data_IF_207080932638
#
_entry.id   IF_207080932638
#
_cell.length_a   1.000
_cell.length_b   1.000
_cell.length_c   1.000
_cell.angle_alpha   90.00
_cell.angle_beta   90.00
_cell.angle_gamma   90.00
#
_symmetry.space_group_name_H-M   'P 1'
#
loop_
_entity.id
_entity.type
_entity.pdbx_description
1 polymer ?
#
# COMPACT_ATOMS: atom_id res chain seq x y z
N UNK A 1 8.37 2.04 -25.42
CA UNK A 1 7.27 3.17 -25.38
C UNK A 1 7.73 3.80 -27.09
N UNK A 2 8.17 3.83 -28.11
CA UNK A 2 8.71 4.27 -29.09
C UNK A 2 7.65 3.89 -30.09
N UNK A 3 7.33 2.72 -29.75
CA UNK A 3 6.26 1.65 -31.03
C UNK A 3 5.05 2.10 -30.64
N UNK A 4 4.57 2.48 -29.08
CA UNK A 4 3.59 2.86 -28.62
C UNK A 4 3.27 4.39 -29.35
N UNK A 5 4.17 4.75 -29.66
CA UNK A 5 4.59 6.65 -29.15
C UNK A 5 3.54 7.07 -28.20
N UNK A 6 4.03 6.35 -26.91
CA UNK A 6 3.35 6.81 -25.61
C UNK A 6 3.88 7.88 -25.16
N UNK A 7 3.54 8.98 -24.78
CA UNK A 7 4.37 10.43 -24.21
C UNK A 7 3.48 11.29 -22.55
N UNK A 8 2.55 9.61 -22.55
CA UNK A 8 1.64 10.37 -21.59
C UNK A 8 2.81 9.82 -19.95
N UNK A 9 1.79 9.56 -18.60
CA UNK A 9 2.58 8.94 -17.06
C UNK A 9 2.59 7.33 -17.70
N UNK A 10 3.67 7.12 -16.75
CA UNK A 10 4.32 6.13 -16.11
C UNK A 10 4.62 5.79 -14.97
N UNK A 11 3.91 4.53 -14.56
CA UNK A 11 4.32 4.14 -12.70
C UNK A 11 5.00 2.91 -13.08
N UNK A 12 5.90 3.43 -11.88
CA UNK A 12 6.52 2.04 -11.19
C UNK A 12 5.90 1.23 -10.77
N UNK A 13 6.02 -0.11 -9.96
CA UNK A 13 5.73 -0.90 -9.37
C UNK A 13 7.02 -2.09 -8.66
N UNK A 14 6.68 -1.96 -7.82
CA UNK A 14 7.97 -3.00 -6.73
C UNK A 14 7.57 -3.91 -5.67
N UNK A 15 7.64 -5.07 -6.14
CA UNK A 15 7.19 -6.35 -5.07
C UNK A 15 8.32 -7.12 -4.92
N UNK A 16 8.33 -7.65 -3.64
CA UNK A 16 9.48 -9.15 -3.57
C UNK A 16 8.35 -10.40 -3.54
N UNK A 17 8.76 -11.06 -4.70
CA UNK A 17 8.59 -12.34 -4.23
C UNK A 17 9.37 -13.39 -3.60
N UNK A 18 8.53 -14.19 -2.84
CA UNK A 18 9.67 -15.36 -2.67
C UNK A 18 9.78 -16.53 -3.75
N UNK A 19 10.78 -17.28 -3.56
CA UNK A 19 11.79 -18.04 -4.09
C UNK A 19 11.73 -19.42 -3.99
N UNK A 20 11.59 -20.46 -4.36
CA UNK A 20 12.41 -21.82 -3.55
C UNK A 20 14.18 -21.86 -3.79
N UNK A 21 14.56 -21.46 -2.48
CA UNK A 21 16.50 -21.26 -2.69
C UNK A 21 17.08 -22.59 -2.79
N UNK A 22 17.58 -22.60 -4.00
CA UNK A 22 18.65 -23.28 -4.54
C UNK A 22 19.72 -22.79 -5.68
N UNK A 23 20.74 -22.98 -4.64
CA UNK A 23 22.11 -22.69 -5.62
C UNK A 23 22.00 -23.64 -7.09
N UNK A 24 22.14 -23.44 -8.23
CA UNK A 24 21.73 -24.28 -9.07
C UNK A 24 22.95 -23.63 -10.01
N UNK A 25 24.44 -24.24 -11.03
CA UNK A 25 25.25 -23.45 -12.02
C UNK A 25 23.93 -23.80 -13.28
N UNK A 26 24.30 -22.45 -14.10
CA UNK A 26 23.79 -22.11 -15.18
C UNK A 26 24.88 -22.25 -16.13
N UNK A 27 24.53 -23.86 -17.12
CA UNK A 27 25.86 -23.45 -17.95
C UNK A 27 25.65 -22.37 -19.38
N UNK A 28 23.76 -21.75 -19.52
CA UNK A 28 24.03 -20.58 -20.19
C UNK A 28 24.77 -19.75 -19.95
N UNK A 29 24.65 -19.09 -18.24
CA UNK A 29 24.98 -17.71 -17.74
C UNK A 29 26.56 -18.07 -17.31
N UNK A 30 27.08 -19.30 -17.21
CA UNK A 30 28.36 -19.67 -16.84
C UNK A 30 28.64 -19.44 -15.34
N UNK A 31 27.61 -19.36 -14.81
CA UNK A 31 27.44 -18.60 -13.14
C UNK A 31 26.79 -19.53 -12.33
N UNK A 32 27.01 -19.35 -11.08
CA UNK A 32 25.81 -20.15 -10.18
C UNK A 32 24.89 -18.98 -10.02
N UNK A 33 23.67 -19.40 -9.96
CA UNK A 33 22.44 -18.44 -10.08
C UNK A 33 21.75 -18.83 -8.62
N UNK A 34 20.34 -17.77 -8.15
CA UNK A 34 20.27 -17.70 -7.32
C UNK A 34 21.10 -17.14 -5.79
N UNK A 35 22.35 -16.90 -6.11
CA UNK A 35 22.88 -16.03 -5.07
C UNK A 35 22.79 -14.55 -5.52
N UNK A 36 22.76 -13.89 -3.64
CA UNK A 36 22.84 -12.13 -3.77
C UNK A 36 24.33 -11.78 -4.22
N UNK A 37 24.57 -12.39 -4.63
CA UNK A 37 26.59 -12.04 -4.85
C UNK A 37 26.45 -11.31 -6.47
N UNK A 38 27.16 -10.86 -6.84
CA UNK A 38 27.50 -10.21 -7.89
C UNK A 38 27.96 -11.39 -9.10
N UNK A 39 27.57 -11.03 -10.55
CA UNK A 39 27.97 -11.86 -11.83
C UNK A 39 29.45 -12.84 -11.57
N UNK A 40 30.47 -11.43 -11.31
CA UNK A 40 31.65 -11.54 -11.16
C UNK A 40 32.60 -12.69 -10.26
N UNK A 41 31.53 -12.43 -8.86
CA UNK A 41 31.87 -13.43 -8.01
C UNK A 41 31.37 -15.19 -7.92
N UNK A 42 30.18 -14.57 -8.85
CA UNK A 42 29.59 -16.59 -9.06
C UNK A 42 30.10 -16.44 -10.31
N UNK A 43 30.80 -16.28 -11.21
CA UNK A 43 31.04 -16.72 -12.35
C UNK A 43 31.93 -18.01 -12.43
N UNK A 44 32.13 -18.95 -12.98
CA UNK A 44 32.67 -20.21 -13.17
C UNK A 44 33.67 -20.50 -13.99
N UNK A 45 34.97 -20.35 -14.03
CA UNK A 45 35.34 -20.58 -15.52
C UNK A 45 36.17 -21.94 -15.38
N UNK A 46 35.87 -22.99 -15.08
CA UNK A 46 36.13 -24.32 -14.63
C UNK A 46 35.23 -24.51 -14.29
N UNK A 47 34.59 -26.44 -14.51
CA UNK A 47 34.14 -27.35 -13.64
C UNK A 47 34.28 -27.20 -12.29
N UNK A 48 35.45 -27.09 -12.10
CA UNK A 48 36.24 -27.67 -10.41
C UNK A 48 36.28 -26.17 -9.86
N UNK A 49 35.46 -25.03 -10.02
CA UNK A 49 35.24 -24.07 -9.65
C UNK A 49 33.63 -23.87 -9.13
N UNK A 50 32.63 -24.93 -9.63
CA UNK A 50 31.46 -24.81 -9.18
C UNK A 50 31.34 -24.87 -7.62
N UNK A 51 32.03 -25.53 -6.79
CA UNK A 51 32.06 -26.52 -5.63
C UNK A 51 32.52 -25.66 -4.84
N UNK A 52 33.60 -24.80 -5.00
CA UNK A 52 34.49 -23.56 -4.86
C UNK A 52 33.28 -22.27 -4.18
N UNK A 53 32.76 -21.69 -5.59
CA UNK A 53 31.96 -21.12 -6.03
C UNK A 53 30.56 -21.30 -4.69
N UNK A 54 30.01 -22.43 -4.72
CA UNK A 54 28.82 -23.04 -4.14
C UNK A 54 29.36 -22.66 -2.56
N UNK A 55 30.24 -23.13 -1.90
CA UNK A 55 31.27 -23.29 -0.60
C UNK A 55 31.18 -21.33 -0.52
N UNK A 56 31.98 -20.83 -1.21
CA UNK A 56 31.97 -19.40 -0.55
C UNK A 56 30.60 -18.91 -0.77
N UNK A 57 29.52 -18.57 -1.60
CA UNK A 57 28.16 -18.67 -1.30
C UNK A 57 27.60 -18.93 0.01
N UNK A 58 27.80 -20.26 0.16
CA UNK A 58 27.44 -20.52 1.59
C UNK A 58 28.09 -20.51 2.98
N UNK A 59 29.35 -20.17 2.68
CA UNK A 59 30.37 -19.34 3.92
C UNK A 59 29.45 -17.80 3.86
N UNK A 60 29.18 -16.65 2.82
CA UNK A 60 28.84 -15.71 2.97
C UNK A 60 27.36 -15.67 3.26
N UNK A 61 26.64 -16.58 3.40
CA UNK A 61 25.29 -16.75 3.69
C UNK A 61 24.42 -15.97 2.24
N UNK A 62 24.85 -16.34 1.31
CA UNK A 62 24.11 -15.50 -0.09
C UNK A 62 23.34 -15.99 -0.60
N UNK A 63 22.82 -16.65 0.33
CA UNK A 63 21.48 -17.91 -0.79
C UNK A 63 20.24 -16.85 -0.80
N UNK A 64 20.01 -16.67 -2.26
CA UNK A 64 18.43 -15.65 -2.12
C UNK A 64 17.21 -16.83 -1.53
N UNK A 65 16.58 -15.63 -0.86
CA UNK A 65 15.18 -16.54 -0.60
C UNK A 65 13.92 -15.63 -1.22
N UNK A 66 13.92 -14.23 -2.22
CA UNK A 66 13.45 -13.29 -2.63
C UNK A 66 13.48 -12.83 -4.46
N UNK A 67 12.88 -12.29 -4.85
CA UNK A 67 13.16 -11.48 -6.11
C UNK A 67 12.72 -10.13 -5.33
N UNK A 68 13.36 -9.26 -5.96
CA UNK A 68 12.65 -8.02 -5.89
C UNK A 68 12.14 -7.50 -7.72
N UNK A 69 10.75 -7.64 -8.05
CA UNK A 69 10.58 -7.30 -9.15
C UNK A 69 10.23 -5.79 -8.99
N UNK A 70 10.60 -4.98 -10.29
CA UNK A 70 10.76 -3.42 -10.35
C UNK A 70 9.56 -3.62 -11.87
N UNK A 71 8.75 -2.75 -12.11
CA UNK A 71 7.58 -2.59 -13.21
C UNK A 71 7.33 -1.68 -13.84
N UNK A 72 7.68 -1.39 -15.10
CA UNK A 72 7.17 -0.03 -15.29
C UNK A 72 5.24 -0.48 -16.48
N UNK A 73 4.63 0.37 -15.72
CA UNK A 73 3.13 -0.21 -16.26
C UNK A 73 2.96 1.20 -16.63
N UNK A 74 2.08 1.37 -17.36
CA UNK A 74 1.07 2.83 -18.57
C UNK A 74 0.10 2.55 -17.26
N UNK A 75 -0.75 3.74 -17.22
CA UNK A 75 -1.12 3.50 -15.88
C UNK A 75 -3.11 3.43 -16.52
N UNK A 76 -2.83 2.68 -17.67
CA UNK A 76 -4.21 2.67 -18.34
C UNK A 76 -4.74 0.80 -18.40
N UNK A 77 -5.84 0.30 -18.70
CA UNK A 77 -6.14 -0.65 -18.55
C UNK A 77 -5.67 -1.42 -19.67
N UNK A 78 -5.30 -3.21 -19.54
CA UNK A 78 -5.25 -3.68 -21.13
C UNK A 78 -3.85 -3.70 -21.22
N UNK A 79 -2.85 -2.85 -21.10
CA UNK A 79 -1.60 -2.20 -21.42
C UNK A 79 -1.13 -3.50 -20.55
N UNK A 80 0.07 -4.07 -21.02
CA UNK A 80 0.99 -5.18 -19.76
C UNK A 80 1.94 -4.64 -19.19
N UNK A 81 2.03 -4.58 -18.07
CA UNK A 81 3.26 -3.81 -17.49
C UNK A 81 4.80 -5.24 -18.38
N UNK A 82 5.72 -4.26 -17.97
CA UNK A 82 7.09 -4.54 -18.49
C UNK A 82 8.08 -4.63 -17.27
N UNK A 83 8.54 -5.65 -17.30
CA UNK A 83 9.78 -6.08 -15.96
C UNK A 83 10.91 -5.18 -16.50
N UNK A 84 11.43 -4.45 -15.77
CA UNK A 84 12.71 -3.72 -15.76
C UNK A 84 14.39 -4.30 -15.39
N UNK A 85 13.73 -4.61 -13.99
CA UNK A 85 14.64 -5.52 -13.08
C UNK A 85 14.19 -6.48 -12.01
N UNK A 86 14.61 -7.62 -12.30
CA UNK A 86 14.52 -8.67 -11.47
C UNK A 86 15.82 -8.74 -10.67
N UNK A 87 15.78 -8.49 -8.99
CA UNK A 87 16.86 -8.41 -8.31
C UNK A 87 17.02 -9.62 -6.84
N UNK A 88 17.96 -10.57 -7.45
CA UNK A 88 17.70 -11.31 -5.87
C UNK A 88 18.42 -10.36 -4.67
N UNK A 89 17.29 -11.25 -3.35
CA UNK A 89 17.56 -10.70 -2.48
C UNK A 89 17.00 -11.59 -1.25
N UNK A 90 17.57 -10.91 -0.23
CA UNK A 90 16.93 -12.67 1.70
C UNK A 90 15.68 -11.60 1.79
N UNK A 91 15.42 -10.90 1.44
CA UNK A 91 14.07 -9.97 1.79
C UNK A 91 14.42 -9.32 3.45
N UNK A 92 15.84 -9.34 3.60
CA UNK A 92 15.76 -8.41 4.90
C UNK A 92 17.03 -6.99 4.56
N UNK A 93 16.31 -6.47 3.16
CA UNK A 93 16.91 -5.02 2.44
C UNK A 93 16.51 -4.07 3.79
N UNK A 94 17.69 -3.10 3.70
CA UNK A 94 17.85 -2.14 4.47
C UNK A 94 16.50 -0.56 3.73
N UNK A 95 15.94 0.31 4.62
CA UNK A 95 15.35 1.15 4.16
C UNK A 95 16.53 1.97 2.94
N UNK A 96 17.54 2.42 3.48
CA UNK A 96 18.42 2.97 2.91
C UNK A 96 18.78 2.12 1.32
N UNK A 97 19.03 1.25 1.66
CA UNK A 97 19.30 0.23 -0.09
C UNK A 97 18.24 0.20 -1.04
N UNK A 98 16.71 0.16 -0.11
CA UNK A 98 15.83 0.54 -1.13
C UNK A 98 15.47 1.57 -1.56
N UNK A 99 15.73 2.94 -0.71
CA UNK A 99 15.59 4.11 -1.26
C UNK A 99 16.70 4.58 -2.22
N UNK A 100 18.08 4.05 -2.32
CA UNK A 100 19.20 4.01 -3.23
C UNK A 100 18.28 3.24 -4.75
N UNK A 101 18.15 2.28 -4.44
CA UNK A 101 17.12 1.28 -5.70
C UNK A 101 15.89 2.70 -6.33
N UNK A 102 14.97 3.08 -5.76
CA UNK A 102 14.04 4.08 -5.88
C UNK A 102 14.68 5.26 -6.95
N UNK A 103 15.68 5.55 -6.24
CA UNK A 103 16.28 7.07 -6.41
C UNK A 103 16.93 6.89 -7.86
N UNK A 104 17.58 5.80 -8.23
CA UNK A 104 18.27 4.79 -9.25
C UNK A 104 17.53 4.96 -10.24
N UNK A 105 15.83 4.34 -9.95
CA UNK A 105 14.90 3.87 -11.00
C UNK A 105 14.48 5.43 -11.54
N UNK A 106 14.02 6.64 -10.83
CA UNK A 106 13.74 7.97 -10.78
C UNK A 106 14.68 8.34 -12.04
N UNK A 107 16.23 8.40 -11.40
CA UNK A 107 17.14 8.78 -12.09
C UNK A 107 17.56 8.68 -13.78
N UNK A 108 17.34 7.16 -13.86
CA UNK A 108 16.97 6.15 -14.87
C UNK A 108 15.78 6.52 -15.94
N UNK A 109 14.79 7.31 -15.07
CA UNK A 109 13.57 7.51 -15.99
C UNK A 109 13.72 8.73 -16.61
N UNK A 110 14.46 9.70 -15.96
CA UNK A 110 14.72 11.06 -16.20
C UNK A 110 16.17 10.69 -17.57
N UNK A 111 16.99 9.99 -17.51
CA UNK A 111 17.80 9.55 -18.41
C UNK A 111 17.47 9.08 -19.95
N UNK A 112 15.98 8.22 -19.64
CA UNK A 112 15.37 7.86 -20.56
C UNK A 112 14.41 8.45 -21.50
N UNK A 113 14.47 9.86 -20.54
CA UNK A 113 12.87 10.76 -21.25
C UNK A 113 11.59 9.99 -20.46
N UNK A 114 11.12 8.59 -19.72
CA UNK A 114 10.32 8.56 -19.45
C UNK A 114 9.29 9.77 -18.32
N UNK A 115 7.88 9.47 -18.68
CA UNK A 115 7.20 10.65 -17.51
C UNK A 115 6.14 9.42 -16.51
N UNK A 116 7.85 9.06 -15.81
CA UNK A 116 7.57 8.39 -14.63
C UNK A 116 6.75 9.78 -13.30
N UNK A 117 5.21 9.19 -12.92
CA UNK A 117 4.14 10.14 -11.53
C UNK A 117 4.08 9.27 -10.91
N UNK A 118 4.13 8.18 -10.47
CA UNK A 118 4.30 7.44 -9.24
C UNK A 118 5.26 5.90 -9.32
N UNK A 119 5.12 5.76 -8.02
CA UNK A 119 5.99 4.79 -7.40
C UNK A 119 5.31 3.76 -6.81
N UNK A 120 4.77 2.76 -6.94
CA UNK A 120 3.82 1.85 -6.25
C UNK A 120 4.33 0.56 -5.08
N UNK A 121 4.14 0.53 -3.97
CA UNK A 121 4.99 -0.71 -3.74
C UNK A 121 3.82 -1.27 -2.09
N UNK A 122 4.10 -2.14 -1.81
CA UNK A 122 3.17 -3.60 -1.18
C UNK A 122 3.31 -3.07 0.80
N UNK A 123 4.08 -1.69 0.91
CA UNK A 123 3.93 -1.72 2.24
C UNK A 123 4.04 -1.87 3.15
N UNK A 124 5.34 -2.73 3.20
CA UNK A 124 6.42 -3.29 4.17
C UNK A 124 7.19 -2.21 4.68
N UNK A 125 7.07 -1.88 5.88
CA UNK A 125 8.21 -0.95 6.74
C UNK A 125 8.95 -0.53 6.24
N UNK A 126 10.41 -1.10 5.56
CA UNK A 126 11.13 -0.81 5.10
C UNK A 126 10.98 -0.21 3.41
N UNK A 127 10.06 -0.47 2.81
CA UNK A 127 9.62 -0.30 1.73
C UNK A 127 8.95 1.11 1.73
N UNK A 128 8.09 1.35 2.89
CA UNK A 128 7.00 2.73 2.97
C UNK A 128 8.10 3.77 3.47
N UNK A 129 9.01 3.33 4.35
CA UNK A 129 10.11 4.22 4.79
C UNK A 129 10.94 4.42 3.73
N UNK A 130 11.17 3.74 2.51
CA UNK A 130 11.85 4.11 1.72
C UNK A 130 10.88 5.23 0.45
N UNK A 131 10.17 4.85 0.80
CA UNK A 131 9.08 6.01 -0.26
C UNK A 131 8.80 7.12 0.48
N UNK A 132 8.70 7.51 2.29
CA UNK A 132 8.74 8.41 2.61
C UNK A 132 9.84 9.10 2.36
N UNK A 133 11.02 8.53 2.33
CA UNK A 133 12.87 9.14 2.10
C UNK A 133 12.61 10.28 0.57
N UNK A 134 12.50 9.55 -0.16
CA UNK A 134 11.74 9.50 -1.49
C UNK A 134 10.72 10.75 -2.04
N UNK A 135 10.11 11.03 -0.84
CA UNK A 135 8.71 11.97 -0.73
C UNK A 135 9.52 13.23 0.00
N UNK A 136 10.05 12.66 0.92
CA UNK A 136 10.85 13.91 1.44
C UNK A 136 11.79 14.95 0.50
N UNK A 137 12.55 14.08 -0.09
CA UNK A 137 12.91 15.31 -1.54
C UNK A 137 14.06 15.95 -0.91
N UNK A 138 14.96 15.08 0.18
CA UNK A 138 15.90 16.20 0.83
C UNK A 138 17.32 16.79 -0.39
N UNK A 139 17.21 16.57 -1.52
CA UNK A 139 18.34 17.02 -2.66
C UNK A 139 17.35 17.61 -3.35
N UNK A 140 16.13 18.26 -3.41
CA UNK A 140 15.23 18.68 -4.75
C UNK A 140 14.65 20.02 -4.01
N UNK A 141 14.78 21.09 -4.52
CA UNK A 141 14.22 22.39 -4.23
C UNK A 141 12.62 22.54 -4.81
N UNK A 142 12.25 21.89 -5.30
CA UNK A 142 10.54 22.04 -6.09
C UNK A 142 9.61 20.66 -5.49
N UNK A 143 8.65 21.78 -5.68
CA UNK A 143 7.30 20.76 -5.15
C UNK A 143 6.06 20.75 -5.37
N UNK A 144 5.33 19.86 -5.81
CA UNK A 144 4.17 19.85 -6.43
C UNK A 144 3.12 20.12 -4.88
N UNK A 145 2.34 21.11 -4.20
CA UNK A 145 1.95 21.28 -2.63
C UNK A 145 0.41 21.55 -3.12
N UNK A 146 -0.29 20.94 -2.40
CA UNK A 146 -1.54 21.56 -1.61
C UNK A 146 -1.69 22.05 -0.76
N UNK A 147 -1.65 23.05 -0.27
CA UNK A 147 -2.08 23.99 0.97
C UNK A 147 -3.29 24.58 1.23
N UNK A 148 -3.67 24.38 2.53
CA UNK A 148 -4.77 24.72 3.07
C UNK A 148 -4.60 25.29 4.21
N UNK A 149 -4.57 26.67 4.45
CA UNK A 149 -4.24 27.14 6.19
C UNK A 149 -5.02 27.00 7.03
N UNK A 150 -6.23 26.93 6.02
CA UNK A 150 -7.33 27.07 7.26
C UNK A 150 -7.38 25.68 8.25
N UNK A 151 -7.26 24.71 7.52
CA UNK A 151 -7.49 23.35 7.86
C UNK A 151 -5.78 22.72 8.57
N UNK A 152 -4.74 23.80 8.34
CA UNK A 152 -3.22 23.04 8.35
C UNK A 152 -3.22 22.35 7.95
N UNK A 153 -3.67 21.79 6.30
CA UNK A 153 -3.24 20.69 5.40
C UNK A 153 -1.89 21.07 4.50
N UNK A 154 -0.96 20.38 4.54
CA UNK A 154 0.30 20.78 3.63
C UNK A 154 0.27 19.23 3.25
N UNK A 155 0.36 18.78 1.58
CA UNK A 155 0.51 18.13 0.84
C UNK A 155 1.55 18.23 0.14
N UNK A 156 2.87 17.12 -0.31
CA UNK A 156 4.17 18.19 -0.84
C UNK A 156 4.33 16.33 -1.46
N UNK A 157 4.50 16.54 -2.72
CA UNK A 157 5.52 15.95 -3.75
C UNK A 157 6.41 16.59 -4.42
N UNK A 158 7.88 16.06 -4.30
CA UNK A 158 8.92 16.30 -4.92
C UNK A 158 8.94 16.32 -6.69
N UNK A 159 9.66 17.10 -7.22
CA UNK A 159 9.33 17.42 -8.52
C UNK A 159 10.84 17.16 -8.96
N UNK A 160 11.16 15.76 -9.73
CA UNK A 160 12.37 15.52 -10.30
C UNK A 160 12.64 16.00 -11.88
N UNK A 161 13.79 16.63 -12.28
CA UNK A 161 13.63 16.75 -13.62
C UNK A 161 12.55 17.72 -14.31
N UNK A 162 11.62 18.54 -13.68
CA UNK A 162 9.92 19.22 -14.02
C UNK A 162 9.28 18.04 -13.94
N UNK A 163 9.00 16.65 -13.16
CA UNK A 163 8.19 15.77 -12.94
C UNK A 163 8.02 15.07 -12.10
N UNK A 164 6.44 15.51 -11.01
CA UNK A 164 6.40 15.35 -9.90
C UNK A 164 6.28 13.48 -9.37
N UNK A 165 6.87 13.07 -8.91
CA UNK A 165 6.94 11.33 -8.38
C UNK A 165 5.84 11.82 -7.09
N UNK A 166 4.79 10.66 -7.10
CA UNK A 166 3.69 10.52 -5.75
C UNK A 166 4.15 8.88 -5.47
N UNK A 167 4.63 8.27 -4.39
CA UNK A 167 4.41 7.04 -3.94
C UNK A 167 3.17 6.82 -3.34
N UNK A 168 3.03 5.52 -3.90
CA UNK A 168 1.63 5.22 -3.50
C UNK A 168 1.66 3.51 -2.68
N UNK A 169 0.95 3.11 -1.82
CA UNK A 169 0.59 1.62 -1.32
C UNK A 169 -0.36 0.91 -1.98
N UNK A 170 -0.09 -0.11 -1.54
CA UNK A 170 -0.69 -1.10 -1.95
C UNK A 170 -1.92 -1.07 -1.44
N UNK A 171 -2.97 -1.10 -2.25
CA UNK A 171 -4.35 -0.71 -1.77
C UNK A 171 -5.23 -1.96 -1.54
N UNK A 172 -4.81 -3.19 -1.54
CA UNK A 172 -5.07 -4.30 -1.38
C UNK A 172 -5.13 -4.66 -0.25
N UNK A 173 -3.52 -4.58 0.27
CA UNK A 173 -2.82 -4.65 1.53
C UNK A 173 -3.06 -3.83 2.50
N UNK A 174 -3.46 -2.44 2.35
CA UNK A 174 -4.08 -1.52 3.28
C UNK A 174 -5.55 -1.71 3.66
N UNK A 175 -6.71 -1.83 2.88
CA UNK A 175 -7.56 -2.82 3.28
C UNK A 175 -7.47 -4.47 3.88
N UNK A 176 -6.92 -4.97 3.86
CA UNK A 176 -6.44 -6.36 4.33
C UNK A 176 -6.45 -5.90 6.10
N UNK A 177 -5.51 -4.74 5.65
CA UNK A 177 -5.02 -3.89 7.28
C UNK A 177 -6.17 -3.66 7.88
N UNK A 178 -7.10 -2.84 7.20
CA UNK A 178 -8.22 -2.22 7.86
C UNK A 178 -9.03 -3.30 8.41
N UNK A 179 -9.07 -4.12 7.67
CA UNK A 179 -10.38 -5.34 7.85
C UNK A 179 -9.33 -5.96 9.33
N UNK A 180 -8.67 -6.49 9.25
CA UNK A 180 -7.70 -7.30 10.13
C UNK A 180 -7.03 -6.23 11.61
N UNK A 181 -7.24 -5.26 11.39
CA UNK A 181 -7.11 -4.26 12.74
C UNK A 181 -8.75 -4.83 13.87
N UNK A 182 -9.85 -4.89 12.98
CA UNK A 182 -10.62 -5.05 13.50
C UNK A 182 -10.77 -6.48 14.56
N UNK A 183 -10.55 -7.67 13.72
CA UNK A 183 -10.30 -9.18 13.69
C UNK A 183 -9.31 -9.49 14.87
N UNK A 184 -7.95 -8.86 14.95
CA UNK A 184 -7.19 -9.70 15.83
C UNK A 184 -7.00 -9.13 17.23
N UNK A 185 -7.22 -8.20 17.62
CA UNK A 185 -8.19 -8.35 18.88
C UNK A 185 -6.83 -7.75 19.92
N UNK A 186 -5.51 -7.40 19.07
CA UNK A 186 -4.13 -7.21 19.65
C UNK A 186 -4.14 -4.99 19.65
N UNK A 187 -5.08 -4.28 19.06
CA UNK A 187 -5.60 -3.42 19.34
C UNK A 187 -7.26 -2.94 20.24
N UNK A 188 -7.55 -2.24 21.21
CA UNK A 188 -8.16 -2.22 21.43
C UNK A 188 -9.16 -0.63 20.56
N UNK A 189 -9.60 -0.85 19.62
CA UNK A 189 -9.81 0.90 18.88
C UNK A 189 -11.00 1.68 19.43
N UNK A 190 -10.31 2.97 20.20
CA UNK A 190 -11.12 3.57 21.23
C UNK A 190 -11.54 4.86 19.74
N UNK A 191 -12.78 5.01 19.84
CA UNK A 191 -13.53 6.52 19.05
C UNK A 191 -14.56 7.23 20.09
N UNK A 192 -14.02 8.39 20.09
CA UNK A 192 -15.04 9.06 21.34
C UNK A 192 -14.71 7.92 22.40
N UNK A 193 -15.91 7.66 23.03
CA UNK A 193 -16.88 7.26 23.88
C UNK A 193 -17.50 5.88 23.61
N UNK A 194 -16.63 5.23 22.16
CA UNK A 194 -17.32 4.04 22.13
C UNK A 194 -16.53 3.35 21.26
N UNK A 195 -16.13 1.96 21.38
CA UNK A 195 -15.17 0.98 20.62
C UNK A 195 -15.44 0.40 19.34
N UNK A 196 -14.80 -0.38 18.51
CA UNK A 196 -14.88 -0.68 17.24
C UNK A 196 -14.12 -2.48 17.71
N UNK A 197 -15.12 -3.15 17.86
CA UNK A 197 -14.64 -4.32 18.40
C UNK A 197 -14.89 -5.69 17.51
N UNK A 198 -14.40 -6.70 17.32
CA UNK A 198 -14.84 -8.30 17.06
C UNK A 198 -16.18 -8.89 16.97
N UNK A 199 -16.81 -8.23 18.34
CA UNK A 199 -18.38 -8.97 18.82
C UNK A 199 -19.06 -8.56 17.61
N UNK A 200 -19.12 -7.18 17.77
CA UNK A 200 -20.13 -6.35 16.46
C UNK A 200 -20.08 -6.82 15.32
N UNK A 201 -18.74 -7.41 14.84
CA UNK A 201 -19.17 -7.42 13.44
C UNK A 201 -19.72 -9.10 13.54
N UNK A 202 -19.39 -10.04 14.83
CA UNK A 202 -19.59 -11.12 14.79
C UNK A 202 -21.14 -11.41 14.76
N UNK A 203 -21.69 -10.50 15.97
CA UNK A 203 -23.18 -9.83 15.95
C UNK A 203 -23.79 -10.17 14.60
N UNK A 204 -23.02 -8.84 14.01
CA UNK A 204 -24.06 -8.29 12.30
C UNK A 204 -23.89 -9.92 11.38
N UNK A 205 -22.75 -10.86 11.51
CA UNK A 205 -22.89 -11.93 10.72
C UNK A 205 -23.78 -12.94 11.08
N UNK A 206 -24.34 -12.87 12.19
CA UNK A 206 -25.32 -13.83 13.29
C UNK A 206 -27.05 -13.61 12.66
N UNK A 207 -26.96 -11.89 11.92
CA UNK A 207 -28.27 -11.71 11.52
C UNK A 207 -28.81 -12.68 10.48
N UNK A 208 -30.30 -13.37 10.25
CA UNK A 208 -30.50 -13.82 9.39
C UNK A 208 -30.63 -12.89 7.97
N UNK A 209 -30.53 -11.53 7.87
CA UNK A 209 -30.51 -10.94 7.14
C UNK A 209 -29.01 -10.66 6.34
N UNK A 210 -28.03 -11.10 6.91
CA UNK A 210 -26.49 -10.70 6.81
C UNK A 210 -26.06 -10.62 5.16
N UNK A 211 -25.72 -9.76 5.05
CA UNK A 211 -24.67 -9.39 3.82
C UNK A 211 -23.81 -10.37 3.35
N UNK A 212 -23.19 -10.80 4.47
CA UNK A 212 -22.41 -11.69 4.35
C UNK A 212 -23.06 -13.47 4.58
N UNK A 213 -24.65 -13.04 4.54
CA UNK A 213 -25.20 -14.43 4.52
C UNK A 213 -25.14 -14.71 2.56
N UNK A 214 -24.77 -15.95 2.48
CA UNK A 214 -24.94 -16.31 0.84
C UNK A 214 -26.23 -17.26 0.12
N UNK A 215 -26.74 -16.78 -0.96
CA UNK A 215 -28.22 -17.30 -1.22
C UNK A 215 -28.56 -18.64 -1.32
N UNK A 216 -27.13 -19.50 -0.77
CA UNK A 216 -27.04 -21.27 -0.46
C UNK A 216 -26.76 -21.48 0.77
N UNK A 217 -28.18 -21.06 1.61
CA UNK A 217 -28.16 -21.55 3.69
C UNK A 217 -26.61 -22.26 3.92
N UNK A 218 -25.24 -21.38 3.86
CA UNK A 218 -24.11 -21.33 5.09
C UNK A 218 -23.92 -20.01 5.26
N UNK A 219 -23.89 -19.58 6.32
CA UNK A 219 -23.03 -18.33 6.68
C UNK A 219 -21.40 -17.58 6.00
N UNK A 220 -21.33 -16.89 5.19
CA UNK A 220 -19.89 -16.62 5.32
C UNK A 220 -18.97 -16.74 6.73
N UNK A 221 -19.34 -17.09 7.82
CA UNK A 221 -18.82 -17.32 8.74
C UNK A 221 -16.91 -17.49 8.73
N UNK A 222 -16.65 -18.19 7.67
CA UNK A 222 -15.22 -18.04 7.25
C UNK A 222 -14.53 -16.58 7.18
N UNK A 223 -15.40 -15.70 6.55
CA UNK A 223 -14.69 -14.46 6.79
C UNK A 223 -14.68 -14.03 8.29
N UNK A 224 -15.45 -14.61 8.91
CA UNK A 224 -14.85 -13.63 9.97
C UNK A 224 -14.12 -14.60 11.43
N UNK A 225 -14.47 -15.43 10.89
CA UNK A 225 -14.22 -17.14 12.13
C UNK A 225 -13.28 -17.39 11.63
N UNK A 226 -11.85 -17.53 12.02
CA UNK A 226 -10.99 -18.59 11.47
C UNK A 226 -10.23 -17.74 9.71
N UNK A 227 -10.47 -16.79 9.97
CA UNK A 227 -10.73 -15.77 8.69
C UNK A 227 -9.13 -16.11 8.02
N UNK A 228 -8.93 -16.07 6.73
CA UNK A 228 -7.69 -15.71 5.67
C UNK A 228 -7.36 -14.42 5.60
N UNK A 229 -6.40 -14.42 6.47
CA UNK A 229 -5.59 -12.92 6.36
C UNK A 229 -5.50 -12.43 4.78
N UNK A 230 -5.18 -13.17 3.88
CA UNK A 230 -4.83 -12.77 2.70
C UNK A 230 -6.13 -12.84 2.16
N UNK A 231 -7.07 -13.56 2.04
CA UNK A 231 -8.77 -13.38 0.96
C UNK A 231 -9.00 -11.94 0.87
N UNK A 232 -8.45 -11.69 -0.26
CA UNK A 232 -9.30 -10.03 -0.93
C UNK A 232 -10.74 -9.47 -1.10
N UNK A 233 -11.31 -11.60 -1.40
CA UNK A 233 -13.12 -11.81 -1.11
C UNK A 233 -13.56 -11.06 -0.26
N UNK A 234 -13.16 -11.54 0.94
CA UNK A 234 -13.55 -11.74 2.53
C UNK A 234 -13.51 -9.98 2.34
N UNK A 235 -12.56 -9.31 1.91
CA UNK A 235 -11.97 -7.89 2.74
C UNK A 235 -13.32 -7.04 1.90
N UNK A 236 -12.89 -7.71 0.34
CA UNK A 236 -14.34 -6.29 -0.18
C UNK A 236 -15.83 -6.56 0.22
N UNK A 237 -15.98 -7.68 1.13
CA UNK A 237 -17.48 -7.94 1.60
C UNK A 237 -17.35 -7.19 2.83
N UNK A 238 -16.54 -6.93 3.73
CA UNK A 238 -16.83 -6.49 4.88
C UNK A 238 -16.63 -4.67 4.47
N UNK A 239 -15.96 -4.08 3.75
CA UNK A 239 -16.12 -2.71 3.68
C UNK A 239 -17.45 -2.20 2.19
N UNK A 240 -18.24 -3.58 2.46
CA UNK A 240 -19.19 -3.35 0.97
C UNK A 240 -20.47 -2.41 1.79
N UNK A 241 -21.34 -1.44 0.92
CA UNK A 241 -22.40 -0.59 0.90
C UNK A 241 -23.46 -1.87 1.86
N UNK A 242 -23.70 -2.73 1.43
CA UNK A 242 -24.75 -3.98 1.61
C UNK A 242 -24.20 -4.48 3.58
N UNK A 243 -23.01 -4.62 4.03
CA UNK A 243 -22.35 -5.06 5.16
C UNK A 243 -22.63 -3.77 6.02
N UNK A 244 -22.04 -2.75 5.25
CA UNK A 244 -22.39 -1.03 6.22
C UNK A 244 -23.95 -1.21 6.46
N UNK A 245 -24.88 -1.35 5.72
CA UNK A 245 -26.20 -0.63 6.31
C UNK A 245 -26.83 -2.16 7.25
N UNK A 246 -26.27 -3.12 7.23
CA UNK A 246 -26.60 -4.11 8.44
C UNK A 246 -26.34 -3.08 10.04
N UNK A 247 -25.54 -2.42 9.94
CA UNK A 247 -25.58 -1.54 10.62
C UNK A 247 -26.34 -0.83 11.48
N UNK A 248 -27.42 -0.72 10.16
CA UNK A 248 -29.02 0.45 10.91
C UNK A 248 -29.71 -1.27 10.74
N UNK A 249 -30.40 -0.46 11.86
CA UNK A 249 -32.29 -1.21 11.56
C UNK A 249 -33.11 0.05 11.19
N UNK A 250 -33.74 -0.53 9.85
CA UNK A 250 -34.89 0.87 9.40
C UNK A 250 -34.41 1.85 9.35
N UNK A 251 -32.88 2.04 9.26
CA UNK A 251 -32.62 3.61 8.51
C UNK A 251 -31.97 4.24 10.10
N UNK A 252 -32.11 3.73 11.55
CA UNK A 252 -31.60 3.75 12.14
C UNK A 252 -30.57 3.55 13.13
N UNK A 253 -29.20 4.32 13.13
CA UNK A 253 -28.17 3.35 13.39
C UNK A 253 -28.03 3.03 15.01
N UNK A 254 -27.61 1.71 15.17
CA UNK A 254 -27.47 1.65 16.56
C UNK A 254 -26.45 1.54 17.65
N UNK A 255 -26.59 2.03 18.64
CA UNK A 255 -25.78 3.04 19.11
C UNK A 255 -24.69 2.22 19.62
N UNK A 256 -24.22 0.59 19.57
CA UNK A 256 -23.72 0.06 20.08
C UNK A 256 -22.43 0.22 18.68
N UNK A 257 -23.44 0.00 17.22
CA UNK A 257 -22.17 -0.35 16.10
C UNK A 257 -22.51 1.12 15.61
N UNK A 258 -22.80 2.15 15.78
CA UNK A 258 -22.21 3.44 15.53
C UNK A 258 -21.00 4.03 15.26
N UNK A 259 -20.49 3.74 15.79
CA UNK A 259 -18.51 3.75 15.88
C UNK A 259 -18.23 2.53 14.75
N UNK A 260 -18.34 1.49 14.59
CA UNK A 260 -18.25 0.63 13.78
C UNK A 260 -18.49 1.14 12.43
N UNK A 261 -19.88 1.88 12.39
CA UNK A 261 -20.24 2.10 11.05
C UNK A 261 -19.63 3.27 10.19
N UNK A 262 -18.87 4.16 11.18
CA UNK A 262 -18.35 4.99 11.13
C UNK A 262 -16.66 4.61 10.50
N UNK A 263 -16.20 3.63 11.40
CA UNK A 263 -14.91 2.80 10.85
C UNK A 263 -15.40 2.33 9.38
N UNK A 264 -16.22 1.21 8.98
CA UNK A 264 -16.01 1.15 8.30
C UNK A 264 -16.66 1.42 6.60
N UNK A 265 -17.68 2.92 7.08
CA UNK A 265 -17.67 3.88 6.25
C UNK A 265 -16.78 4.81 5.28
N UNK A 266 -15.92 5.77 6.96
CA UNK A 266 -14.85 6.12 5.94
C UNK A 266 -13.44 5.47 5.57
N UNK A 267 -13.13 3.98 5.94
CA UNK A 267 -12.12 3.32 4.93
C UNK A 267 -12.44 2.64 4.32
N UNK A 268 -13.84 2.04 3.89
CA UNK A 268 -14.70 1.72 2.87
C UNK A 268 -14.51 3.12 1.56
N UNK A 269 -14.82 4.37 1.98
CA UNK A 269 -14.39 5.39 1.01
C UNK A 269 -13.16 5.05 0.80
N UNK A 270 -12.12 5.52 1.26
CA UNK A 270 -11.04 5.66 1.17
C UNK A 270 -10.45 4.46 0.18
N UNK A 271 -10.79 3.37 0.46
CA UNK A 271 -10.31 2.19 -0.62
C UNK A 271 -11.22 2.66 -2.05
N UNK A 272 -12.56 2.59 -1.97
CA UNK A 272 -13.55 3.45 -3.00
C UNK A 272 -13.29 4.15 -4.03
N UNK A 273 -12.18 5.44 -3.32
CA UNK A 273 -11.28 6.56 -4.11
C UNK A 273 -10.82 5.83 -4.68
N UNK A 274 -9.92 4.82 -4.92
CA UNK A 274 -8.88 4.03 -6.04
C UNK A 274 -9.55 3.30 -7.14
N UNK A 275 -10.44 2.30 -6.11
CA UNK A 275 -11.04 1.32 -7.09
C UNK A 275 -12.25 1.37 -7.58
N UNK A 276 -13.16 2.55 -7.69
CA UNK A 276 -14.26 2.46 -8.26
C UNK A 276 -14.20 3.57 -9.19
N UNK A 277 -14.96 2.95 -10.38
CA UNK A 277 -14.44 4.07 -11.62
C UNK A 277 -15.55 4.79 -11.93
N UNK A 278 -16.73 4.95 -10.92
CA UNK A 278 -17.90 5.61 -11.59
C UNK A 278 -18.04 6.90 -10.72
N UNK A 279 -16.72 7.06 -9.77
CA UNK A 279 -16.90 8.73 -8.69
C UNK A 279 -15.64 9.48 -9.37
N UNK A 280 -16.94 10.60 -9.06
CA UNK A 280 -15.95 12.08 -10.07
C UNK A 280 -14.81 12.77 -8.99
N UNK A 281 -14.10 13.22 -9.97
CA UNK A 281 -12.46 13.99 -9.27
C UNK A 281 -13.12 14.51 -8.12
N UNK A 282 -14.31 15.37 -7.75
CA UNK A 282 -14.67 16.22 -6.79
C UNK A 282 -14.73 15.29 -5.44
N UNK A 283 -15.62 14.13 -5.82
CA UNK A 283 -16.11 13.60 -4.67
C UNK A 283 -15.11 12.58 -4.18
N UNK A 284 -14.26 12.20 -5.31
CA UNK A 284 -12.42 11.52 -4.74
C UNK A 284 -12.20 12.27 -3.53
N UNK A 285 -11.90 13.53 -3.81
CA UNK A 285 -11.23 14.57 -3.24
C UNK A 285 -12.12 14.87 -1.59
N UNK A 286 -13.20 15.01 -1.49
CA UNK A 286 -13.99 14.80 -0.62
C UNK A 286 -13.56 13.93 0.23
N UNK A 287 -13.79 12.60 -0.11
CA UNK A 287 -13.77 11.20 0.10
C UNK A 287 -12.13 10.95 1.12
N UNK A 288 -11.28 11.71 -0.04
CA UNK A 288 -9.60 11.64 0.69
C UNK A 288 -9.39 12.51 1.67
N UNK A 289 -10.48 13.99 2.14
CA UNK A 289 -10.06 14.63 2.96
C UNK A 289 -10.91 14.18 4.16
N UNK A 290 -11.77 13.40 4.11
CA UNK A 290 -12.72 13.05 5.10
C UNK A 290 -11.83 11.52 6.04
N UNK A 291 -11.39 11.20 4.76
CA UNK A 291 -10.78 9.88 5.59
C UNK A 291 -9.56 10.24 6.45
N UNK A 292 -8.50 11.92 5.54
CA UNK A 292 -7.36 12.53 6.30
C UNK A 292 -7.73 12.77 7.35
N UNK A 293 -8.95 13.56 7.75
CA UNK A 293 -9.55 14.25 8.64
C UNK A 293 -9.74 13.68 9.53
N UNK A 294 -10.71 12.08 9.06
CA UNK A 294 -10.71 11.53 10.00
C UNK A 294 -9.78 11.03 11.16
N UNK A 295 -8.56 10.36 10.26
CA UNK A 295 -7.99 9.67 10.90
C UNK A 295 -6.41 11.15 11.92
N UNK A 296 -6.73 11.90 11.31
CA UNK A 296 -5.91 13.36 12.57
C UNK A 296 -6.76 13.80 13.73
N UNK A 297 -8.26 13.80 13.35
CA UNK A 297 -8.66 13.83 14.47
C UNK A 297 -8.63 12.87 15.85
N UNK A 298 -8.64 11.45 15.04
CA UNK A 298 -8.41 10.36 15.99
C UNK A 298 -7.05 10.34 16.58
N UNK A 299 -6.20 10.78 16.28
CA UNK A 299 -4.64 10.59 16.26
C UNK A 299 -4.73 12.00 17.87
N UNK A 300 -5.21 12.70 17.06
CA UNK A 300 -4.92 14.15 18.19
C UNK A 300 -5.97 13.65 19.74
N UNK A 301 -7.43 12.97 19.31
CA UNK A 301 -8.36 12.53 20.21
C UNK A 301 -7.43 11.58 21.53
N UNK A 302 -6.73 10.55 20.75
CA UNK A 302 -6.14 9.15 21.77
C UNK A 302 -4.58 10.49 22.23
N UNK A 303 -4.12 11.23 21.70
CA UNK A 303 -3.01 11.90 22.08
C UNK A 303 -3.11 12.75 23.44
N UNK A 304 -4.49 13.21 23.22
CA UNK A 304 -5.39 14.56 24.18
C UNK A 304 -5.58 12.86 25.60
N UNK A 305 -5.91 12.15 25.46
CA UNK A 305 -6.82 11.47 26.21
C UNK A 305 -5.22 10.30 26.75
N UNK A 306 -4.24 10.09 25.91
CA UNK A 306 -3.27 9.85 26.50
C UNK A 306 -2.82 10.84 27.25
N UNK A 307 -2.29 12.81 27.45
CA UNK A 307 -2.06 13.25 28.46
C UNK A 307 -2.56 13.35 29.28
N UNK A 308 -4.31 13.71 29.23
CA UNK A 308 -5.08 13.12 30.44
C UNK A 308 -4.65 12.47 31.80
N UNK A 309 -4.67 11.20 31.08
CA UNK A 309 -4.92 9.85 31.86
C UNK A 309 -3.66 9.19 31.86
N UNK A 310 -2.57 10.26 32.19
CA UNK A 310 -0.83 9.77 32.31
C UNK A 310 -0.63 8.67 31.67
N UNK A 311 -1.09 8.31 30.26
CA UNK A 311 -0.99 6.92 29.21
C UNK A 311 -1.61 5.92 29.81
N UNK A 312 -1.96 6.13 30.85
CA UNK A 312 -2.07 4.38 32.01
C UNK A 312 -3.41 3.99 30.84
N UNK A 313 -4.49 4.67 30.03
CA UNK A 313 -5.62 3.74 29.56
C UNK A 313 -5.59 3.76 28.09
N UNK A 314 -4.76 4.83 27.69
CA UNK A 314 -4.59 5.58 26.21
C UNK A 314 -3.24 5.63 25.96
N UNK A 315 -3.09 4.77 24.69
CA UNK A 315 -1.92 4.93 23.82
C UNK A 315 -2.11 4.77 22.58
N UNK A 316 -1.12 5.36 21.67
CA UNK A 316 -1.38 5.08 20.31
C UNK A 316 -1.17 3.88 19.75
N UNK A 317 -0.13 3.06 20.15
CA UNK A 317 -0.29 1.28 19.93
C UNK A 317 -1.17 0.30 20.68
N UNK A 318 -2.09 0.83 21.75
CA UNK A 318 -2.91 0.09 21.83
C UNK A 318 -4.36 0.35 21.68
N UNK A 319 -4.58 1.50 21.58
CA UNK A 319 -6.06 2.27 21.40
C UNK A 319 -6.47 3.48 20.32
N UNK A 320 -5.56 2.62 19.03
CA UNK A 320 -5.81 2.83 17.55
C UNK A 320 -5.13 1.40 16.71
N UNK A 321 -5.45 2.01 15.40
CA UNK A 321 -4.93 0.78 14.61
C UNK A 321 -3.26 1.08 14.61
N UNK A 322 -2.89 -0.41 13.95
CA UNK A 322 -1.20 -0.11 14.03
C UNK A 322 -0.81 0.81 13.13
N UNK A 323 0.28 1.61 14.18
CA UNK A 323 1.15 2.91 13.99
C UNK A 323 1.01 2.75 12.06
N UNK A 324 1.61 1.54 11.44
CA UNK A 324 2.21 1.78 9.98
C UNK A 324 0.75 1.35 9.41
N UNK A 325 -0.40 0.70 9.84
CA UNK A 325 -1.50 0.90 9.18
C UNK A 325 -2.55 2.62 9.06
N UNK A 326 -1.97 2.78 10.34
CA UNK A 326 -2.31 5.00 10.40
C UNK A 326 -1.43 5.26 9.16
N UNK A 327 -0.41 4.92 9.00
CA UNK A 327 0.43 5.78 8.48
C UNK A 327 0.12 5.76 6.75
N UNK A 328 -0.29 4.31 6.72
CA UNK A 328 -0.44 4.54 5.06
C UNK A 328 -1.84 4.68 5.19
N UNK A 329 -2.67 4.58 5.64
CA UNK A 329 -4.14 5.85 5.55
C UNK A 329 -4.01 7.29 5.22
N UNK A 330 -2.92 7.75 6.01
CA UNK A 330 -3.19 9.21 5.60
C UNK A 330 -2.01 9.47 4.56
N UNK A 331 -1.02 8.35 4.42
CA UNK A 331 -0.98 8.36 2.48
C UNK A 331 -1.44 8.46 1.76
N UNK A 332 -2.29 7.05 2.07
CA UNK A 332 -3.28 7.19 0.80
C UNK A 332 -4.20 8.57 0.26
N UNK A 333 -4.82 9.14 1.29
CA UNK A 333 -5.80 9.87 1.17
C UNK A 333 -4.42 11.16 0.68
N UNK A 334 -3.58 11.52 1.14
CA UNK A 334 -2.62 12.22 0.85
C UNK A 334 -2.24 12.26 -1.12
N UNK A 335 -2.10 10.70 -1.29
CA UNK A 335 -0.85 10.64 -2.59
C UNK A 335 -2.48 10.59 -3.72
N UNK A 336 -3.53 10.38 -3.01
CA UNK A 336 -4.54 10.88 -3.95
C UNK A 336 -4.98 12.48 -4.63
N UNK A 337 -4.86 13.18 -3.88
CA UNK A 337 -4.83 14.73 -4.12
C UNK A 337 -3.98 14.86 -4.47
N UNK A 338 -2.66 15.05 -4.64
CA UNK A 338 -1.18 14.71 -5.23
C UNK A 338 -1.07 13.85 -6.34
N UNK A 339 -1.82 13.62 -7.20
CA UNK A 339 -1.73 12.69 -8.14
C UNK A 339 -3.15 13.07 -8.94
N UNK A 340 -4.02 13.97 -8.40
CA UNK A 340 -5.28 14.44 -8.87
C UNK A 340 -4.58 15.66 -9.43
N UNK A 341 -3.88 16.32 -8.54
CA UNK A 341 -3.26 17.46 -8.98
C UNK A 341 -2.17 17.29 -10.17
N UNK A 342 -1.31 16.70 -9.86
CA UNK A 342 0.18 15.99 -10.71
C UNK A 342 -0.73 15.95 -12.40
N UNK A 343 -1.91 15.17 -12.17
CA UNK A 343 -2.67 14.99 -13.19
C UNK A 343 -3.00 16.13 -13.79
N UNK A 344 -3.91 17.23 -13.41
CA UNK A 344 -4.02 18.07 -13.80
C UNK A 344 -3.62 19.10 -14.36
N UNK A 345 -1.84 19.54 -13.66
CA UNK A 345 -1.13 20.21 -13.92
C UNK A 345 0.09 19.70 -15.14
N UNK A 346 0.48 18.44 -15.48
CA UNK A 346 1.05 17.83 -16.27
C UNK A 346 0.78 17.01 -16.91
N UNK A 347 -0.23 16.32 -16.83
CA UNK A 347 -1.16 15.29 -17.40
C UNK A 347 -2.64 15.32 -18.09
N UNK A 348 -2.64 16.79 -18.51
CA UNK A 348 -4.48 17.10 -18.40
C UNK A 348 -5.09 16.52 -19.49
N UNK A 349 -4.25 16.50 -20.80
CA UNK A 349 -4.67 15.59 -21.38
C UNK A 349 -4.78 13.94 -21.97
N UNK A 350 -4.20 13.42 -20.55
CA UNK A 350 -4.18 11.77 -19.92
C UNK A 350 -5.53 11.47 -19.31
N UNK A 351 -6.31 10.53 -19.41
CA UNK A 351 -6.91 9.90 -18.98
C UNK A 351 -6.46 9.19 -17.17
N UNK A 352 -6.79 10.15 -16.44
CA UNK A 352 -6.54 9.32 -14.72
C UNK A 352 -7.58 8.48 -14.23
N UNK A 353 -6.74 7.55 -14.29
CA UNK A 353 -7.56 5.74 -13.41
C UNK A 353 -6.89 5.70 -12.13
N UNK A 354 -7.32 5.90 -11.11
CA UNK A 354 -6.68 5.78 -10.13
C UNK A 354 -6.16 4.26 -9.78
N UNK A 355 -7.00 3.46 -10.25
CA UNK A 355 -6.63 1.73 -10.00
C UNK A 355 -5.62 1.49 -10.52
N UNK A 356 -5.31 2.08 -11.62
CA UNK A 356 -4.19 1.79 -11.91
C UNK A 356 -2.35 2.34 -11.36
N UNK A 357 -2.39 3.01 -10.35
CA UNK A 357 -1.83 3.60 -9.46
C UNK A 357 -1.04 2.32 -9.04
N UNK A 358 -1.97 1.02 -8.37
CA UNK A 358 -1.44 0.28 -7.49
C UNK A 358 -0.31 -0.61 -7.96
N UNK A 359 -0.16 -1.60 -7.17
CA UNK A 359 0.80 -2.49 -7.10
C UNK A 359 0.20 -3.96 -8.06
N UNK A 360 -1.39 -3.69 -8.73
CA UNK A 360 -2.05 -4.84 -9.23
C UNK A 360 -1.80 -4.99 -10.63
#
# INVERSE_FOLDING_TARGET
MEVLKWTGPVVVIMDCTKICTKLTYSQELGCIVESTLSFDSTNVITYDDIHLKIKEIQDNKAITSQVRCVVLKIPISRIPPVVITLSPTKGDSKTQEIYAILKKIVDMSIQANINLISIGAHGAITEYNAQVLLMQGNDIQEFLTYDNKIYNVHFRAPIYSGKPIICIQDLKHAKKNGRNAIHSGAHFLVLGNHTVRYNQIYQLVQEENSALYGRFARPYMRDIINVDKQDDGAVYRVFCSTFLAQCQNNGHLDHDKAVLFIYLFIFGELFDLFLNRDISYKTRIIMAMHAYFFLSTWKNYIEQCAILHLAKWYNMNKSCISPQSFNIFCSLAESLVLLILAHRNYYSNYPFFPCEYGTE
#
